data_IF_982258478556
#
_entry.id   IF_982258478556
#
_cell.length_a   1.000
_cell.length_b   1.000
_cell.length_c   1.000
_cell.angle_alpha   90.00
_cell.angle_beta   90.00
_cell.angle_gamma   90.00
#
_symmetry.space_group_name_H-M   'P 1'
#
loop_
_entity.id
_entity.type
_entity.pdbx_description
1 polymer ?
#
# COMPACT_ATOMS: atom_id res chain seq x y z
N UNK A 1 -16.66 -51.92 -26.74
CA UNK A 1 -16.79 -51.24 -25.80
C UNK A 1 -15.80 -49.61 -26.56
N UNK A 2 -16.11 -48.62 -26.77
CA UNK A 2 -15.47 -47.89 -27.76
C UNK A 2 -14.61 -46.94 -26.35
N UNK A 3 -13.13 -47.34 -27.02
CA UNK A 3 -12.32 -46.13 -26.58
C UNK A 3 -12.36 -44.65 -26.60
N UNK A 4 -12.93 -43.87 -25.60
CA UNK A 4 -12.46 -42.43 -25.49
C UNK A 4 -11.04 -42.26 -25.61
N UNK A 5 -10.87 -41.42 -26.67
CA UNK A 5 -9.32 -40.48 -27.40
C UNK A 5 -8.86 -40.31 -25.99
N UNK A 6 -8.08 -40.58 -25.47
CA UNK A 6 -7.20 -39.38 -24.44
C UNK A 6 -6.61 -37.90 -24.93
N UNK A 7 -7.10 -37.74 -25.95
CA UNK A 7 -7.18 -36.65 -26.62
C UNK A 7 -8.49 -35.55 -26.22
N UNK A 8 -9.15 -36.25 -25.92
CA UNK A 8 -10.44 -35.49 -25.73
C UNK A 8 -10.72 -34.63 -23.94
N UNK A 9 -9.73 -35.72 -23.33
CA UNK A 9 -9.06 -35.84 -21.70
C UNK A 9 -8.46 -34.61 -21.60
N UNK A 10 -7.01 -34.56 -22.55
CA UNK A 10 -6.43 -33.42 -22.65
C UNK A 10 -6.83 -31.92 -22.87
N UNK A 11 -7.97 -32.29 -23.29
CA UNK A 11 -8.63 -30.67 -24.26
C UNK A 11 -9.20 -30.16 -23.24
N UNK A 12 -9.69 -31.03 -21.91
CA UNK A 12 -10.48 -30.39 -20.57
C UNK A 12 -9.83 -29.81 -19.57
N UNK A 13 -8.13 -30.66 -19.94
CA UNK A 13 -7.63 -29.65 -18.71
C UNK A 13 -6.65 -27.97 -19.41
N UNK A 14 -6.58 -28.30 -20.61
CA UNK A 14 -6.54 -27.05 -20.72
C UNK A 14 -7.54 -25.70 -20.91
N UNK A 15 -8.65 -26.05 -20.80
CA UNK A 15 -9.41 -25.18 -20.80
C UNK A 15 -9.82 -24.70 -19.56
N UNK A 16 -9.17 -25.10 -18.40
CA UNK A 16 -9.22 -24.43 -16.81
C UNK A 16 -7.75 -22.93 -16.69
N UNK A 17 -7.34 -23.26 -17.53
CA UNK A 17 -6.44 -21.75 -17.89
C UNK A 17 -7.06 -20.39 -18.06
N UNK A 18 -8.00 -20.25 -18.37
CA UNK A 18 -9.12 -19.00 -18.89
C UNK A 18 -10.03 -18.80 -18.21
N UNK A 19 -9.54 -19.10 -16.73
CA UNK A 19 -10.68 -18.45 -15.26
C UNK A 19 -10.43 -17.17 -15.33
N UNK A 20 -10.42 -15.99 -16.39
CA UNK A 20 -10.99 -14.64 -16.22
C UNK A 20 -11.40 -14.25 -14.91
N UNK A 21 -10.56 -14.04 -14.17
CA UNK A 21 -11.14 -13.58 -12.73
C UNK A 21 -12.33 -12.30 -13.45
N UNK A 22 -13.61 -12.20 -12.72
CA UNK A 22 -15.25 -11.65 -13.02
C UNK A 22 -14.67 -10.35 -11.89
N UNK A 23 -13.90 -10.38 -11.01
CA UNK A 23 -13.42 -8.95 -10.91
C UNK A 23 -11.85 -8.80 -10.47
N UNK A 24 -11.05 -7.16 -10.51
CA UNK A 24 -10.25 -7.00 -10.53
C UNK A 24 -9.62 -7.10 -9.10
N UNK A 25 -8.80 -7.55 -8.73
CA UNK A 25 -7.83 -7.50 -7.37
C UNK A 25 -8.56 -5.86 -6.93
N UNK A 26 -9.25 -5.78 -5.92
CA UNK A 26 -9.58 -4.70 -5.14
C UNK A 26 -8.93 -4.75 -3.91
N UNK A 27 -8.40 -3.54 -3.56
CA UNK A 27 -7.56 -2.88 -1.96
C UNK A 27 -9.19 -3.32 -0.93
N UNK A 28 -8.94 -3.98 -0.23
CA UNK A 28 -9.67 -4.43 0.89
C UNK A 28 -9.25 -3.83 1.73
N UNK A 29 -9.70 -2.94 2.56
CA UNK A 29 -11.29 -2.36 2.44
C UNK A 29 -10.68 -1.24 1.36
N UNK A 30 -12.24 -1.41 0.48
CA UNK A 30 -12.15 -0.55 -0.66
C UNK A 30 -12.51 1.30 -0.55
N UNK A 31 -11.14 1.54 -1.39
CA UNK A 31 -11.21 3.50 -1.37
C UNK A 31 -12.72 3.73 -1.05
N UNK A 32 -12.28 4.91 -0.23
CA UNK A 32 -13.57 5.60 0.33
C UNK A 32 -13.91 6.73 -0.85
N UNK A 33 -15.08 7.15 -1.15
CA UNK A 33 -15.50 7.88 -2.32
C UNK A 33 -14.64 9.23 -2.40
N UNK A 34 -14.83 9.41 -0.64
CA UNK A 34 -14.13 11.05 -0.15
C UNK A 34 -12.82 10.85 -0.83
N UNK A 35 -11.94 9.89 -0.93
CA UNK A 35 -10.81 10.10 -1.94
C UNK A 35 -10.36 10.17 -3.30
N UNK A 36 -11.49 10.14 -3.68
CA UNK A 36 -11.58 11.20 -5.09
C UNK A 36 -12.61 12.85 -4.64
N UNK A 37 -11.88 13.65 -5.42
CA UNK A 37 -12.94 14.73 -5.74
C UNK A 37 -11.88 15.07 -6.51
N UNK A 38 -13.16 16.40 -6.88
CA UNK A 38 -12.75 17.20 -8.25
C UNK A 38 -12.03 18.62 -7.52
N UNK A 39 -10.89 19.10 -8.90
CA UNK A 39 -10.07 19.93 -8.41
C UNK A 39 -9.74 20.67 -9.90
N UNK A 40 -9.64 22.04 -9.55
CA UNK A 40 -9.31 23.04 -11.21
C UNK A 40 -8.05 23.79 -10.33
N UNK A 41 -7.41 23.32 -9.40
CA UNK A 41 -6.92 24.59 -8.90
C UNK A 41 -5.27 24.55 -9.24
N UNK A 42 -4.80 25.69 -10.11
CA UNK A 42 -3.45 26.06 -10.72
C UNK A 42 -2.39 25.90 -9.19
N UNK A 43 -1.54 25.09 -9.69
CA UNK A 43 -0.86 24.72 -8.42
C UNK A 43 -1.04 23.39 -7.61
N UNK A 44 -2.26 22.72 -7.74
CA UNK A 44 -2.77 21.53 -7.21
C UNK A 44 -1.42 20.34 -6.68
N UNK A 45 -0.32 20.25 -7.43
CA UNK A 45 0.63 19.50 -7.23
C UNK A 45 1.66 20.23 -6.02
N UNK A 46 1.78 21.16 -6.27
CA UNK A 46 2.06 22.12 -5.14
C UNK A 46 1.65 22.07 -3.80
N UNK A 47 0.59 22.68 -4.06
CA UNK A 47 -0.25 22.39 -2.67
C UNK A 47 -0.25 21.21 -2.27
N UNK A 48 -0.71 19.78 -2.84
CA UNK A 48 -1.06 19.21 -2.39
C UNK A 48 0.18 18.18 -1.77
N UNK A 49 1.95 18.49 -2.27
CA UNK A 49 3.03 18.73 -1.55
C UNK A 49 3.19 19.03 -0.12
N UNK A 50 2.82 20.38 -0.01
CA UNK A 50 2.72 20.98 1.28
C UNK A 50 1.76 20.46 2.05
N UNK A 51 0.41 19.97 1.82
CA UNK A 51 -0.77 19.52 2.71
C UNK A 51 0.19 17.86 3.49
N UNK A 52 1.05 17.32 2.44
CA UNK A 52 1.26 16.23 2.89
C UNK A 52 2.65 16.03 3.74
N UNK A 53 3.66 17.58 3.78
CA UNK A 53 4.57 17.78 4.54
C UNK A 53 4.27 17.86 6.07
N UNK A 54 3.19 19.00 5.46
CA UNK A 54 3.01 19.02 7.42
C UNK A 54 2.08 18.14 7.70
N UNK A 55 1.12 17.62 7.23
CA UNK A 55 0.73 16.17 7.95
C UNK A 55 1.82 15.10 8.58
N UNK A 56 3.31 15.71 8.20
CA UNK A 56 4.41 14.79 8.40
C UNK A 56 4.82 13.33 7.67
N UNK A 57 4.38 13.13 6.75
CA UNK A 57 4.64 13.10 5.46
C UNK A 57 6.10 13.18 4.64
N UNK A 58 7.39 12.54 4.79
CA UNK A 58 8.07 12.19 3.58
C UNK A 58 7.89 11.90 2.66
N UNK A 59 8.40 12.83 1.26
CA UNK A 59 8.34 12.98 -0.07
C UNK A 59 9.33 11.81 -0.45
N UNK A 60 8.82 10.60 -0.99
CA UNK A 60 9.79 9.32 -1.82
C UNK A 60 9.52 9.52 -3.15
N UNK A 61 8.83 10.13 -3.81
CA UNK A 61 8.91 10.38 -5.54
C UNK A 61 7.97 10.95 -5.56
N UNK A 62 7.89 12.07 -6.67
CA UNK A 62 7.51 13.01 -6.97
C UNK A 62 7.63 12.96 -8.47
N UNK A 63 6.72 12.61 -9.20
CA UNK A 63 6.47 12.67 -11.11
C UNK A 63 5.63 13.84 -11.47
N UNK A 64 6.33 14.74 -11.84
CA UNK A 64 4.86 15.90 -12.48
C UNK A 64 4.80 15.91 -13.89
N UNK A 65 4.76 14.85 -14.38
CA UNK A 65 4.30 14.46 -15.67
C UNK A 65 3.22 13.67 -15.70
N UNK A 66 3.86 12.81 -14.36
CA UNK A 66 1.99 12.03 -14.08
C UNK A 66 1.23 12.63 -13.47
N UNK A 67 1.38 13.58 -12.27
CA UNK A 67 0.85 14.07 -11.31
C UNK A 67 1.07 13.41 -10.24
N UNK A 68 2.26 12.32 -10.42
CA UNK A 68 2.16 10.99 -8.84
C UNK A 68 2.95 11.96 -8.31
N UNK A 69 2.54 11.99 -6.93
CA UNK A 69 2.93 11.85 -5.56
C UNK A 69 2.83 10.81 -4.50
N UNK A 70 4.15 10.37 -4.47
CA UNK A 70 4.26 9.35 -3.83
C UNK A 70 4.91 9.74 -2.17
N UNK A 71 4.52 9.69 -1.09
CA UNK A 71 5.16 9.95 0.16
C UNK A 71 5.14 8.61 1.44
N UNK A 72 5.81 8.33 2.18
CA UNK A 72 5.70 7.76 3.34
C UNK A 72 5.77 8.44 4.85
N UNK A 73 5.40 7.87 5.69
CA UNK A 73 5.46 8.15 7.79
C UNK A 73 5.57 6.97 8.27
N UNK A 74 6.76 7.09 9.21
CA UNK A 74 7.19 5.51 9.76
C UNK A 74 6.64 6.16 11.62
N UNK A 75 5.89 5.54 12.13
CA UNK A 75 5.82 5.26 13.29
C UNK A 75 6.34 3.93 14.17
N UNK A 76 6.89 4.31 15.27
CA UNK A 76 6.43 3.17 16.10
C UNK A 76 5.58 2.75 17.02
N UNK A 77 5.10 1.62 16.51
CA UNK A 77 4.12 0.78 17.64
C UNK A 77 4.42 0.83 18.98
N UNK A 78 4.39 1.61 19.84
CA UNK A 78 4.41 1.36 21.44
C UNK A 78 3.19 0.24 21.73
N UNK A 79 4.02 -0.62 22.46
CA UNK A 79 2.94 -1.89 23.33
C UNK A 79 2.33 -2.51 21.94
N UNK A 80 2.79 -2.76 21.19
CA UNK A 80 2.51 -3.60 19.82
C UNK A 80 2.53 -4.79 20.37
N UNK A 81 1.52 -5.46 20.65
CA UNK A 81 1.00 -6.78 20.66
C UNK A 81 0.73 -7.70 19.18
N UNK A 82 1.37 -8.57 19.07
CA UNK A 82 1.27 -8.90 16.96
C UNK A 82 0.53 -10.38 18.26
N UNK A 83 -0.89 -10.63 17.32
CA UNK A 83 -1.38 -11.35 17.72
C UNK A 83 -1.12 -12.74 16.96
N UNK A 84 -0.49 -12.52 16.02
CA UNK A 84 0.22 -13.69 15.57
C UNK A 84 1.06 -14.00 15.75
N UNK A 85 1.56 -13.76 17.28
CA UNK A 85 3.03 -14.43 17.96
C UNK A 85 2.68 -15.57 18.68
N UNK A 86 2.43 -16.70 17.54
CA UNK A 86 2.64 -18.34 17.99
C UNK A 86 4.18 -18.38 18.57
N UNK A 87 4.72 -17.91 18.92
CA UNK A 87 5.98 -18.39 19.24
C UNK A 87 6.21 -19.36 20.54
N UNK A 88 5.04 -19.79 21.00
CA UNK A 88 4.98 -20.61 22.24
C UNK A 88 3.46 -21.68 21.26
N UNK A 89 2.51 -22.09 20.47
CA UNK A 89 2.12 -22.38 20.26
C UNK A 89 2.72 -23.84 18.71
N UNK A 90 2.81 -24.99 19.41
CA UNK A 90 2.63 -26.18 18.75
C UNK A 90 2.28 -25.55 16.92
N UNK A 91 3.36 -26.01 16.20
CA UNK A 91 2.89 -26.09 14.66
C UNK A 91 4.43 -25.69 13.95
N UNK A 92 5.18 -26.68 14.10
CA UNK A 92 5.94 -27.16 12.86
C UNK A 92 6.81 -25.72 12.05
N UNK A 93 8.15 -25.99 12.80
CA UNK A 93 9.40 -25.56 12.00
C UNK A 93 10.01 -24.67 12.96
N UNK A 94 11.54 -25.51 13.64
CA UNK A 94 12.33 -24.77 14.29
C UNK A 94 13.18 -24.02 12.84
N UNK A 95 13.37 -22.75 12.91
CA UNK A 95 13.79 -21.69 12.22
C UNK A 95 15.02 -21.80 13.11
N UNK A 96 15.96 -22.63 12.61
CA UNK A 96 17.63 -22.47 13.83
C UNK A 96 18.52 -22.24 12.75
N UNK A 97 18.48 -21.53 11.64
CA UNK A 97 19.01 -21.03 10.63
C UNK A 97 18.97 -20.12 9.84
N UNK A 98 19.03 -18.75 9.97
CA UNK A 98 18.76 -17.69 9.03
C UNK A 98 18.75 -18.23 7.32
N UNK A 99 17.25 -18.54 7.19
CA UNK A 99 16.59 -19.20 5.96
C UNK A 99 16.80 -18.28 4.96
N UNK A 100 17.45 -18.43 3.67
CA UNK A 100 16.83 -17.83 2.63
C UNK A 100 16.02 -18.40 1.62
N UNK A 101 14.68 -17.83 2.12
CA UNK A 101 13.60 -18.21 1.42
C UNK A 101 13.36 -17.81 -0.01
N UNK A 102 13.39 -18.87 -0.59
CA UNK A 102 12.95 -18.85 -2.00
C UNK A 102 11.28 -18.94 -2.36
N UNK A 103 10.88 -17.82 -1.65
CA UNK A 103 9.34 -17.92 -1.96
C UNK A 103 9.04 -16.74 -3.47
N UNK A 104 8.01 -17.19 -4.04
CA UNK A 104 7.23 -17.04 -5.33
C UNK A 104 6.27 -16.21 -4.92
N UNK A 105 6.81 -14.66 -4.43
CA UNK A 105 5.48 -13.42 -4.85
C UNK A 105 6.21 -12.43 -3.64
N UNK A 106 5.81 -11.51 -4.76
CA UNK A 106 5.86 -10.14 -4.18
C UNK A 106 7.27 -9.47 -4.01
N UNK A 107 8.12 -8.47 -4.86
CA UNK A 107 9.00 -7.68 -5.25
C UNK A 107 8.84 -7.02 -4.01
N UNK A 108 9.86 -6.84 -2.76
CA UNK A 108 10.66 -6.02 -1.69
C UNK A 108 11.60 -6.31 -1.94
N UNK A 109 12.97 -6.05 -2.33
CA UNK A 109 14.34 -6.10 -1.77
C UNK A 109 15.03 -4.82 -0.59
N UNK A 110 15.02 -4.82 0.38
CA UNK A 110 15.53 -4.30 1.33
C UNK A 110 17.10 -4.81 2.02
N UNK A 111 17.74 -4.26 1.55
CA UNK A 111 19.16 -5.04 2.15
C UNK A 111 19.86 -3.42 2.71
N UNK A 112 20.16 -3.63 4.02
CA UNK A 112 20.23 -2.56 4.58
C UNK A 112 21.68 -2.60 5.50
N UNK A 113 22.54 -2.58 5.60
CA UNK A 113 23.76 -1.88 6.37
C UNK A 113 23.61 -0.82 6.47
N UNK A 114 23.03 -0.22 7.95
CA UNK A 114 23.69 1.11 8.65
C UNK A 114 22.54 2.07 7.67
N UNK A 115 21.63 2.48 8.61
CA UNK A 115 20.16 3.15 8.25
C UNK A 115 20.01 3.05 6.45
N UNK A 116 18.18 3.10 6.73
CA UNK A 116 17.44 2.93 6.27
C UNK A 116 17.61 1.47 5.21
N UNK A 117 16.98 0.99 6.06
CA UNK A 117 16.68 -0.35 5.53
C UNK A 117 15.64 -0.99 6.22
N UNK A 118 14.21 -1.62 5.94
CA UNK A 118 13.36 -2.90 6.77
C UNK A 118 13.91 -4.17 7.34
N UNK A 119 15.66 -3.90 8.19
CA UNK A 119 16.06 -4.70 8.90
C UNK A 119 15.85 -5.41 9.87
N UNK A 120 15.30 -6.59 9.79
CA UNK A 120 14.81 -7.85 11.13
C UNK A 120 16.16 -7.77 12.09
N UNK A 121 15.93 -6.80 13.30
CA UNK A 121 17.24 -6.77 14.44
C UNK A 121 16.54 -7.38 15.49
N UNK A 122 17.19 -8.87 16.22
CA UNK A 122 16.59 -9.16 17.15
C UNK A 122 16.43 -7.75 18.39
N UNK A 123 15.03 -6.79 18.89
CA UNK A 123 14.64 -6.09 20.19
C UNK A 123 14.44 -5.03 18.87
N UNK A 124 14.38 -4.68 17.68
CA UNK A 124 13.47 -3.55 17.42
C UNK A 124 12.13 -3.01 17.88
N UNK A 125 11.86 -2.16 18.22
CA UNK A 125 10.37 -1.56 18.25
C UNK A 125 9.87 -2.04 16.95
N UNK A 126 8.48 -2.59 17.18
CA UNK A 126 7.32 -2.68 15.79
C UNK A 126 7.10 -1.63 15.00
N UNK A 127 7.00 -1.69 13.98
CA UNK A 127 6.73 -0.36 13.11
C UNK A 127 5.89 -0.30 12.06
N UNK A 128 5.17 0.51 12.21
CA UNK A 128 3.78 0.97 11.49
C UNK A 128 4.36 2.07 10.03
N UNK A 129 4.63 1.78 9.12
CA UNK A 129 4.65 1.86 7.42
C UNK A 129 3.62 2.68 6.87
N UNK A 130 3.21 3.91 6.75
CA UNK A 130 2.32 4.12 5.86
C UNK A 130 2.75 4.64 5.27
N UNK A 131 1.84 4.69 3.47
CA UNK A 131 2.76 5.31 2.17
C UNK A 131 0.91 5.87 1.72
N UNK A 132 1.32 6.78 0.78
CA UNK A 132 0.49 7.65 0.63
C UNK A 132 0.92 7.59 -1.25
N UNK A 133 -0.10 7.67 -1.91
CA UNK A 133 -0.05 7.98 -3.00
C UNK A 133 -1.13 9.07 -3.64
N UNK A 134 -0.76 10.03 -4.25
CA UNK A 134 -1.76 11.18 -4.86
C UNK A 134 -1.33 10.74 -6.25
N UNK A 135 -2.53 10.55 -6.89
CA UNK A 135 -2.46 11.55 -8.51
C UNK A 135 -3.11 12.91 -8.64
N UNK A 136 -2.66 13.70 -9.04
CA UNK A 136 -3.10 14.83 -9.27
C UNK A 136 -3.45 15.39 -10.52
N UNK A 137 -4.54 15.29 -11.41
CA UNK A 137 -4.81 15.22 -12.60
C UNK A 137 -5.33 16.84 -12.86
N UNK A 138 -5.81 17.20 -14.13
CA UNK A 138 -6.70 18.30 -14.43
C UNK A 138 -7.44 18.90 -13.83
N UNK A 139 -8.58 17.46 -13.56
CA UNK A 139 -9.93 17.79 -12.85
C UNK A 139 -9.88 17.31 -11.74
N UNK A 140 -9.02 16.46 -11.22
CA UNK A 140 -9.32 15.51 -9.83
C UNK A 140 -8.26 15.24 -9.38
N UNK A 141 -7.94 14.96 -8.35
CA UNK A 141 -7.39 14.20 -7.05
C UNK A 141 -7.38 12.71 -6.91
N UNK A 142 -7.07 11.87 -6.58
CA UNK A 142 -7.32 10.47 -6.60
C UNK A 142 -6.20 10.34 -5.42
N UNK A 143 -6.92 9.57 -4.34
CA UNK A 143 -5.85 9.45 -2.86
C UNK A 143 -5.84 7.76 -2.76
N UNK A 144 -4.47 7.04 -2.59
CA UNK A 144 -4.57 5.84 -2.33
C UNK A 144 -3.77 5.97 -1.36
N UNK A 145 -4.07 5.20 -0.15
CA UNK A 145 -3.30 5.13 1.04
C UNK A 145 -2.81 3.49 1.68
N UNK A 146 -2.06 2.97 1.93
CA UNK A 146 -1.63 1.68 2.62
C UNK A 146 -0.86 1.68 3.58
N UNK A 147 -1.42 1.14 4.81
CA UNK A 147 -0.67 0.61 5.72
C UNK A 147 -0.15 -0.90 5.91
N UNK A 148 1.28 -0.60 6.66
CA UNK A 148 2.10 -2.11 6.79
C UNK A 148 2.85 -1.96 8.02
N UNK A 149 2.24 -3.04 8.78
CA UNK A 149 2.83 -3.23 10.13
C UNK A 149 3.86 -4.32 9.87
N UNK A 150 5.36 -3.88 10.83
CA UNK A 150 6.20 -5.07 11.15
C UNK A 150 6.26 -5.20 12.49
N UNK A 151 6.70 -6.62 12.79
CA UNK A 151 7.02 -7.07 14.32
C UNK A 151 8.05 -6.27 14.50
N UNK A 152 8.79 -7.33 15.71
CA UNK A 152 10.31 -6.59 16.10
C UNK A 152 11.14 -7.69 15.74
N UNK A 153 10.73 -8.54 14.87
CA UNK A 153 11.78 -9.21 14.32
C UNK A 153 11.66 -8.44 12.05
N UNK A 154 11.09 -7.44 11.78
CA UNK A 154 10.92 -6.73 11.05
C UNK A 154 10.05 -7.91 9.90
N UNK A 155 9.62 -8.61 10.26
CA UNK A 155 8.35 -9.27 9.27
C UNK A 155 7.52 -8.46 9.24
N UNK A 156 6.59 -8.35 7.90
CA UNK A 156 4.99 -8.16 8.20
C UNK A 156 4.12 -8.44 8.22
N UNK A 157 3.20 -8.34 9.05
CA UNK A 157 2.57 -8.60 10.01
C UNK A 157 0.89 -8.67 9.62
N UNK A 158 1.14 -7.07 9.10
CA UNK A 158 -0.47 -6.37 8.62
C UNK A 158 -0.09 -5.78 7.22
N UNK A 159 -1.04 -5.71 6.32
CA UNK A 159 -1.01 -5.10 5.10
C UNK A 159 -2.60 -4.73 4.48
N UNK A 160 -3.28 -3.02 5.14
CA UNK A 160 -4.07 -2.94 4.36
C UNK A 160 -4.37 -2.23 3.34
N UNK A 161 -5.43 -1.86 3.04
CA UNK A 161 -5.76 -0.20 2.15
C UNK A 161 -6.30 0.68 3.32
N UNK A 162 -6.25 1.76 3.51
CA UNK A 162 -6.20 2.39 4.39
C UNK A 162 -6.56 4.08 3.92
N UNK A 163 -7.49 3.86 3.07
CA UNK A 163 -7.56 4.71 1.60
C UNK A 163 -9.52 5.28 2.35
N UNK A 164 -9.44 5.51 3.87
CA UNK A 164 -10.82 6.28 4.42
C UNK A 164 -10.71 7.48 4.30
N UNK A 165 -12.46 7.17 4.90
CA UNK A 165 -12.89 8.70 4.58
C UNK A 165 -12.78 10.06 5.63
N UNK A 166 -12.08 9.48 6.47
CA UNK A 166 -11.46 10.57 7.76
C UNK A 166 -10.48 11.33 7.05
N UNK A 167 -9.42 10.49 6.74
CA UNK A 167 -7.90 10.57 6.13
C UNK A 167 -8.18 11.90 5.33
N UNK A 168 -9.12 11.31 3.71
CA UNK A 168 -9.56 12.00 2.57
C UNK A 168 -10.31 13.08 3.00
N UNK A 169 -11.29 13.11 3.42
CA UNK A 169 -11.84 14.48 3.95
C UNK A 169 -10.78 15.36 4.39
N UNK A 170 -9.97 15.26 5.75
CA UNK A 170 -8.85 16.03 6.21
C UNK A 170 -8.23 16.29 5.02
N UNK A 171 -7.44 15.89 4.42
CA UNK A 171 -6.52 16.44 3.12
C UNK A 171 -7.45 16.72 2.58
N UNK A 172 -8.84 16.53 1.84
CA UNK A 172 -9.37 17.56 0.76
C UNK A 172 -9.74 18.96 1.59
N UNK A 173 -9.82 19.00 2.90
CA UNK A 173 -10.62 20.20 3.46
C UNK A 173 -9.12 20.94 3.63
N UNK A 174 -7.65 20.48 4.21
CA UNK A 174 -5.96 21.53 4.46
C UNK A 174 -6.40 21.64 2.71
N UNK A 175 -6.00 20.80 1.90
CA UNK A 175 -5.83 20.96 -0.01
C UNK A 175 -6.46 22.51 -0.03
N UNK A 176 -7.95 22.48 -0.13
CA UNK A 176 -8.65 23.91 -0.14
C UNK A 176 -8.58 25.16 0.66
N UNK A 177 -7.95 24.40 1.55
CA UNK A 177 -7.22 26.07 2.56
C UNK A 177 -6.26 26.38 1.89
N UNK A 178 -5.41 25.76 1.10
CA UNK A 178 -3.84 26.47 0.63
C UNK A 178 -4.14 26.82 -0.51
N UNK A 179 -5.05 26.25 -1.60
CA UNK A 179 -5.14 26.61 -3.13
C UNK A 179 -5.89 27.62 -3.08
N UNK A 180 -5.01 29.06 -3.77
CA UNK A 180 -5.93 29.97 -4.37
C UNK A 180 -6.90 29.54 -5.09
N UNK A 181 -8.49 29.94 -4.45
CA UNK A 181 -9.32 29.81 -5.08
C UNK A 181 -9.62 30.54 -6.03
N UNK A 182 -9.44 30.08 -7.71
CA UNK A 182 -9.61 30.88 -8.94
C UNK A 182 -11.53 30.70 -8.63
N UNK A 183 -11.90 32.13 -7.94
CA UNK A 183 -13.59 32.19 -7.85
C UNK A 183 -13.29 32.82 -9.57
N UNK A 184 -13.94 32.24 -10.54
CA UNK A 184 -14.31 32.39 -12.08
C UNK A 184 -15.50 33.46 -11.54
N UNK A 185 -15.77 34.85 -11.71
CA UNK A 185 -17.19 35.11 -11.06
C UNK A 185 -17.67 35.03 -13.02
N UNK A 186 -18.72 34.32 -12.66
CA UNK A 186 -19.83 34.34 -13.49
C UNK A 186 -20.03 35.86 -13.95
#
# INVERSE_FOLDING_TARGET
MKSIPISLTCLLTLAGCQAVPDRLPQAEPAPAAACYFPTSAEGALKASVDVLIEEGFTLSSTDTTLGLISASRERALQGYYDPYDNAYGYGRGMRVFGGLGFGRGGSGVGIGLGGIGFGGGVGQQPVEVERVSLLVSDAHIRISRDIRRFDHVGDLRESYSASNDDFCRRFQTSFEQRVPVTRTPL
#
